data_IF_508937785760
#
_entry.id   IF_508937785760
#
_cell.length_a   1.000
_cell.length_b   1.000
_cell.length_c   1.000
_cell.angle_alpha   90.00
_cell.angle_beta   90.00
_cell.angle_gamma   90.00
#
_symmetry.space_group_name_H-M   'P 1'
#
loop_
_entity.id
_entity.type
_entity.pdbx_description
1 polymer ?
#
# COMPACT_ATOMS: atom_id res chain seq x y z
N UNK A 1 7.35 -5.03 19.73
CA UNK A 1 6.35 -6.10 19.99
C UNK A 1 5.85 -5.80 18.70
N UNK A 2 5.35 -7.38 18.30
CA UNK A 2 4.53 -7.05 17.13
C UNK A 2 3.21 -6.84 17.25
N UNK A 3 2.68 -6.11 17.47
CA UNK A 3 1.08 -5.33 17.77
C UNK A 3 -0.23 -5.99 16.91
N UNK A 4 -0.86 -7.04 17.54
CA UNK A 4 -2.18 -7.86 16.83
C UNK A 4 -3.23 -7.04 17.40
N UNK A 5 -4.23 -6.34 16.40
CA UNK A 5 -5.61 -5.97 17.18
C UNK A 5 -6.08 -6.92 16.26
N UNK A 6 -7.51 -7.43 17.23
CA UNK A 6 -8.14 -8.11 16.76
C UNK A 6 -9.63 -7.73 16.31
N UNK A 7 -10.61 -7.58 15.85
CA UNK A 7 -11.66 -6.99 15.69
C UNK A 7 -12.83 -7.74 15.74
N UNK A 8 -13.56 -8.25 16.54
CA UNK A 8 -14.57 -9.67 16.68
C UNK A 8 -16.13 -8.47 16.70
N UNK A 9 -16.92 -9.23 16.03
CA UNK A 9 -18.32 -8.84 16.11
C UNK A 9 -19.16 -9.30 14.99
N UNK A 10 -20.64 -9.46 15.16
CA UNK A 10 -21.54 -10.46 14.19
C UNK A 10 -21.84 -9.08 12.83
N UNK A 11 -21.76 -9.93 11.81
CA UNK A 11 -22.24 -9.38 10.41
C UNK A 11 -23.13 -7.84 10.65
N UNK A 12 -22.58 -6.66 9.72
CA UNK A 12 -22.94 -5.69 9.88
C UNK A 12 -23.06 -4.76 11.13
N UNK A 13 -22.06 -5.73 12.13
CA UNK A 13 -21.33 -4.42 12.99
C UNK A 13 -20.57 -3.80 12.81
N UNK A 14 -20.34 -3.35 11.76
CA UNK A 14 -19.37 -2.04 11.64
C UNK A 14 -17.65 -2.31 11.31
N UNK A 15 -17.19 -3.61 11.01
CA UNK A 15 -15.91 -4.17 11.87
C UNK A 15 -15.21 -3.48 9.81
N UNK A 16 -16.11 -3.55 9.09
CA UNK A 16 -15.29 -3.04 7.75
C UNK A 16 -15.11 -1.22 7.40
N UNK A 17 -16.28 -0.85 8.06
CA UNK A 17 -16.06 0.45 8.53
C UNK A 17 -15.09 0.98 9.13
N UNK A 18 -14.28 0.20 10.57
CA UNK A 18 -13.61 0.50 10.76
C UNK A 18 -11.80 0.46 10.11
N UNK A 19 -11.76 -0.54 9.00
CA UNK A 19 -11.10 -0.96 7.88
C UNK A 19 -11.01 0.58 6.84
N UNK A 20 -12.44 1.44 6.29
CA UNK A 20 -12.76 2.38 5.58
C UNK A 20 -11.97 3.31 6.55
N UNK A 21 -12.27 3.32 7.38
CA UNK A 21 -11.76 4.69 8.04
C UNK A 21 -10.87 5.06 8.26
N UNK A 22 -9.76 3.52 8.40
CA UNK A 22 -8.51 3.91 8.68
C UNK A 22 -7.60 4.06 7.61
N UNK A 23 -8.02 3.29 6.76
CA UNK A 23 -7.31 3.69 5.26
C UNK A 23 -7.93 4.91 4.36
N UNK A 24 -9.20 5.29 4.66
CA UNK A 24 -9.41 7.08 4.65
C UNK A 24 -8.39 7.85 5.27
N UNK A 25 -8.33 7.85 6.52
CA UNK A 25 -7.08 8.77 7.29
C UNK A 25 -6.14 8.92 6.91
N UNK A 26 -5.74 7.73 6.26
CA UNK A 26 -3.92 7.67 5.57
C UNK A 26 -4.19 7.81 4.31
N UNK A 27 -4.73 7.43 3.37
CA UNK A 27 -5.17 8.66 2.42
C UNK A 27 -5.11 9.78 2.36
N UNK A 28 -5.95 10.29 3.55
CA UNK A 28 -5.96 11.70 3.42
C UNK A 28 -4.40 12.23 3.62
N UNK A 29 -4.03 11.63 4.85
CA UNK A 29 -2.16 11.82 5.44
C UNK A 29 -1.45 12.08 4.25
N UNK A 30 -1.53 10.83 3.17
CA UNK A 30 -0.80 10.65 2.17
C UNK A 30 -1.04 11.85 1.06
N UNK A 31 -2.41 12.51 0.81
CA UNK A 31 -2.84 13.05 -0.60
C UNK A 31 -3.07 14.49 -0.07
N UNK A 32 -3.09 15.14 0.95
CA UNK A 32 -3.15 16.21 1.40
C UNK A 32 -4.72 17.12 1.35
N UNK A 33 -4.86 17.96 1.86
CA UNK A 33 -5.64 18.66 1.96
C UNK A 33 -6.88 18.73 0.82
N UNK A 34 -6.32 19.23 -0.42
CA UNK A 34 -7.89 18.45 -1.36
C UNK A 34 -7.96 17.57 -2.15
N UNK A 35 -7.54 16.27 -1.41
CA UNK A 35 -7.66 15.36 -1.58
C UNK A 35 -8.87 14.52 -0.69
N UNK A 36 -9.24 15.21 -0.07
CA UNK A 36 -9.68 14.20 1.52
C UNK A 36 -11.03 13.78 1.11
N UNK A 37 -11.04 12.78 1.82
CA UNK A 37 -11.90 11.53 1.81
C UNK A 37 -13.29 11.82 3.05
N UNK A 38 -12.39 11.40 3.95
CA UNK A 38 -12.79 11.53 5.59
C UNK A 38 -13.35 12.89 5.91
N UNK A 39 -15.05 13.45 6.02
CA UNK A 39 -15.20 14.66 6.37
C UNK A 39 -15.71 15.01 7.85
N UNK A 40 -15.46 13.96 8.63
CA UNK A 40 -16.13 13.75 10.19
C UNK A 40 -14.85 13.87 10.78
N UNK A 41 -14.87 14.87 12.07
CA UNK A 41 -13.66 14.56 12.63
C UNK A 41 -13.37 13.59 13.59
N UNK A 42 -12.14 12.99 13.55
CA UNK A 42 -11.65 11.52 14.10
C UNK A 42 -10.08 12.33 14.67
N UNK A 43 -9.80 10.41 15.92
CA UNK A 43 -8.70 10.87 16.33
C UNK A 43 -8.25 9.38 15.82
N UNK A 44 -7.10 9.19 15.30
CA UNK A 44 -6.51 8.05 15.47
C UNK A 44 -4.87 8.23 15.97
N UNK A 45 -4.74 6.73 17.34
CA UNK A 45 -3.67 7.25 17.99
C UNK A 45 -2.96 5.69 17.67
N UNK A 46 -1.77 5.76 17.26
CA UNK A 46 -0.77 4.16 17.46
C UNK A 46 0.43 4.38 17.45
N UNK A 47 1.66 3.55 17.80
CA UNK A 47 2.45 3.63 18.22
C UNK A 47 3.74 3.08 17.23
N UNK A 48 4.22 3.73 16.67
CA UNK A 48 5.48 3.22 15.72
C UNK A 48 6.92 3.69 16.18
N UNK A 49 7.84 2.10 16.78
CA UNK A 49 9.16 2.57 16.69
C UNK A 49 9.53 3.63 18.16
N UNK A 50 8.14 2.91 19.14
CA UNK A 50 8.22 3.11 20.65
C UNK A 50 7.80 4.58 20.70
N UNK A 51 7.74 5.18 19.48
CA UNK A 51 6.63 6.38 19.75
C UNK A 51 5.30 6.58 19.27
N UNK A 52 4.42 7.39 20.23
CA UNK A 52 3.39 7.66 20.12
C UNK A 52 3.06 8.78 18.82
N UNK A 53 2.03 8.05 18.32
CA UNK A 53 1.70 9.24 16.98
C UNK A 53 0.31 9.03 16.66
N UNK A 54 -0.14 10.42 16.61
CA UNK A 54 -1.58 10.89 16.45
C UNK A 54 -1.73 11.67 15.30
N UNK A 55 -2.83 11.31 14.53
CA UNK A 55 -3.88 12.04 13.38
C UNK A 55 -4.78 12.15 13.94
N UNK A 56 -5.56 13.57 13.81
CA UNK A 56 -6.26 14.04 14.49
C UNK A 56 -7.09 14.82 13.23
N UNK A 57 -7.97 15.24 13.16
CA UNK A 57 -9.12 15.77 12.12
C UNK A 57 -10.10 16.16 13.15
N UNK A 58 -10.47 18.23 13.06
CA UNK A 58 -10.93 17.93 14.10
C UNK A 58 -11.19 20.11 13.29
N UNK A 59 -13.19 19.85 12.82
CA UNK A 59 -13.57 21.00 12.10
C UNK A 59 -12.29 21.18 10.60
N UNK A 60 -12.27 20.24 10.04
CA UNK A 60 -11.66 20.40 8.78
C UNK A 60 -10.00 20.40 9.08
N UNK A 61 -9.29 20.62 10.07
CA UNK A 61 -8.19 20.86 10.08
C UNK A 61 -7.14 19.94 10.52
N UNK A 62 -6.48 19.72 9.83
CA UNK A 62 -5.66 18.20 10.28
C UNK A 62 -4.71 18.50 11.00
N UNK A 63 -4.21 17.79 11.75
CA UNK A 63 -3.23 18.14 12.93
C UNK A 63 -2.20 16.37 13.24
N UNK A 64 -0.99 16.62 13.33
CA UNK A 64 -0.12 15.56 13.47
C UNK A 64 0.80 15.69 14.23
N UNK A 65 0.60 14.34 15.10
CA UNK A 65 1.86 14.21 16.59
C UNK A 65 2.74 13.16 16.38
N UNK A 66 3.96 13.40 16.59
CA UNK A 66 4.75 12.31 17.29
C UNK A 66 4.99 13.04 18.55
N UNK A 67 6.23 13.21 19.23
CA UNK A 67 6.80 13.83 20.76
C UNK A 67 6.16 15.08 20.86
N UNK A 68 5.82 15.90 19.24
CA UNK A 68 5.67 16.79 19.30
C UNK A 68 4.55 16.97 18.02
N UNK A 69 3.93 18.47 18.03
CA UNK A 69 2.86 18.67 16.53
C UNK A 69 3.91 18.86 15.93
N UNK A 70 3.95 18.66 14.53
CA UNK A 70 4.77 18.21 13.10
C UNK A 70 4.20 18.97 12.13
N UNK A 71 4.87 19.31 11.09
CA UNK A 71 3.97 19.69 9.71
C UNK A 71 4.12 18.17 8.94
N UNK A 72 2.55 18.54 8.14
CA UNK A 72 2.10 16.73 7.85
C UNK A 72 3.47 16.67 6.95
N UNK A 73 4.26 17.24 6.29
CA UNK A 73 5.23 16.40 5.48
C UNK A 73 6.25 15.77 6.23
N UNK A 74 6.76 16.76 7.08
CA UNK A 74 7.83 15.89 8.44
C UNK A 74 7.02 15.06 9.05
N UNK A 75 5.72 14.64 9.77
CA UNK A 75 5.35 13.52 10.35
C UNK A 75 5.13 12.78 9.23
N UNK A 76 4.80 12.21 8.10
CA UNK A 76 4.81 11.77 6.94
C UNK A 76 6.32 10.83 6.80
N UNK A 77 7.38 11.48 7.02
CA UNK A 77 8.79 10.97 6.75
C UNK A 77 9.12 10.20 8.09
N UNK A 78 8.95 10.68 9.27
CA UNK A 78 9.43 10.54 10.17
C UNK A 78 8.62 9.43 11.37
N UNK A 79 7.36 9.82 11.22
CA UNK A 79 6.19 9.40 11.92
C UNK A 79 4.91 8.18 11.29
N UNK A 80 5.09 8.96 10.07
CA UNK A 80 3.57 7.37 9.01
C UNK A 80 4.44 6.35 8.81
N UNK A 81 3.71 5.24 9.12
CA UNK A 81 4.40 4.01 8.50
C UNK A 81 4.66 4.17 7.03
N UNK A 82 5.52 3.22 6.99
CA UNK A 82 6.33 3.68 5.42
C UNK A 82 5.50 2.49 4.36
N UNK A 83 4.62 1.50 4.87
CA UNK A 83 3.89 0.77 4.19
C UNK A 83 2.19 0.47 4.75
N UNK A 84 1.28 0.93 4.39
CA UNK A 84 0.03 0.34 4.32
C UNK A 84 -0.34 -0.51 3.39
N UNK A 85 -0.20 -1.46 4.01
CA UNK A 85 -1.30 -3.07 3.15
C UNK A 85 -2.46 -2.68 3.27
N UNK A 86 -3.43 -2.64 2.69
CA UNK A 86 -4.89 -3.51 3.00
C UNK A 86 -5.17 -4.97 2.50
N UNK A 87 -5.81 -5.94 3.13
CA UNK A 87 -6.39 -6.76 2.43
C UNK A 87 -8.03 -6.82 2.86
N UNK A 88 -8.33 -7.88 1.70
CA UNK A 88 -9.88 -7.70 1.94
C UNK A 88 -9.95 -8.08 0.69
N UNK A 89 -10.77 -9.79 0.97
CA UNK A 89 -11.20 -11.06 0.68
C UNK A 89 -12.81 -10.72 0.04
N UNK A 90 -13.60 -9.55 0.66
CA UNK A 90 -14.77 -9.58 0.35
C UNK A 90 -15.41 -9.26 -1.35
N UNK A 91 -15.90 -9.52 -1.87
CA UNK A 91 -16.54 -9.15 -3.17
C UNK A 91 -16.68 -7.47 -3.40
N UNK A 92 -17.22 -6.46 -2.95
CA UNK A 92 -17.40 -5.75 -2.88
C UNK A 92 -15.56 -4.69 -3.28
N UNK A 93 -15.65 -3.83 -3.80
CA UNK A 93 -14.62 -2.57 -4.72
C UNK A 93 -14.68 -1.49 -3.82
N UNK A 94 -15.43 -1.19 -2.90
CA UNK A 94 -15.84 -0.52 -2.43
C UNK A 94 -14.71 0.13 -1.40
N UNK A 95 -13.65 -0.05 -0.91
CA UNK A 95 -12.40 0.14 -0.24
C UNK A 95 -11.20 0.52 -1.18
N UNK A 96 -11.13 -0.21 -2.45
CA UNK A 96 -10.59 0.23 -4.08
C UNK A 96 -11.36 1.29 -4.24
N UNK A 97 -12.23 1.61 -4.82
CA UNK A 97 -12.72 2.68 -5.21
C UNK A 97 -13.17 4.10 -4.55
N UNK A 98 -13.15 3.65 -3.33
CA UNK A 98 -13.44 5.42 -2.28
C UNK A 98 -11.75 5.62 -2.18
N UNK A 99 -10.83 4.69 -1.75
CA UNK A 99 -9.53 4.90 -1.20
C UNK A 99 -8.41 4.96 -2.21
N UNK A 100 -7.62 3.58 -2.23
CA UNK A 100 -6.58 2.66 -3.03
C UNK A 100 -6.61 3.37 -4.32
N UNK A 101 -7.77 3.51 -5.26
CA UNK A 101 -7.85 3.89 -6.47
C UNK A 101 -7.28 4.89 -6.59
N UNK A 102 -7.66 5.82 -6.34
CA UNK A 102 -7.60 7.35 -6.77
C UNK A 102 -5.79 7.67 -6.22
N UNK A 103 -5.45 6.92 -5.08
CA UNK A 103 -4.10 7.00 -4.77
C UNK A 103 -3.12 6.37 -5.61
N UNK A 104 -3.50 4.97 -6.31
CA UNK A 104 -2.88 4.36 -6.72
C UNK A 104 -2.37 4.84 -8.54
N UNK A 105 -3.74 6.09 -9.32
CA UNK A 105 -3.84 6.37 -9.97
C UNK A 105 -2.60 7.42 -9.96
N UNK A 106 -2.72 8.31 -9.28
CA UNK A 106 -2.06 9.20 -9.00
C UNK A 106 -0.51 8.78 -8.99
N UNK A 107 0.18 7.62 -8.54
CA UNK A 107 1.00 7.00 -7.88
C UNK A 107 2.22 7.14 -9.37
N UNK A 108 1.08 6.12 -10.37
CA UNK A 108 1.33 6.08 -11.46
C UNK A 108 1.29 7.02 -12.72
N UNK A 109 0.89 8.05 -12.07
CA UNK A 109 1.21 9.64 -13.48
C UNK A 109 2.37 9.92 -12.68
N UNK A 110 3.39 10.03 -11.86
CA UNK A 110 4.38 10.15 -10.79
C UNK A 110 5.33 9.52 -11.74
N UNK A 111 4.98 8.15 -11.51
CA UNK A 111 6.24 7.66 -12.05
C UNK A 111 6.28 7.35 -13.88
N UNK A 112 4.83 7.64 -14.54
CA UNK A 112 5.27 7.83 -15.65
C UNK A 112 5.95 9.50 -16.27
N UNK A 113 5.75 10.24 -15.06
CA UNK A 113 6.36 11.85 -15.64
C UNK A 113 7.90 11.50 -14.96
N UNK A 114 8.55 10.52 -14.83
CA UNK A 114 9.59 10.36 -14.22
C UNK A 114 9.93 11.47 -12.88
N UNK A 115 9.19 11.19 -12.20
CA UNK A 115 9.79 12.81 -11.08
C UNK A 115 9.10 11.89 -9.57
N UNK A 116 10.49 11.39 -9.27
CA UNK A 116 10.51 11.01 -8.02
C UNK A 116 10.38 9.11 -8.04
N UNK A 117 11.26 8.47 -7.38
CA UNK A 117 11.34 7.21 -6.33
C UNK A 117 10.21 7.17 -5.25
N UNK A 118 9.68 8.04 -5.96
CA UNK A 118 8.20 7.53 -4.33
C UNK A 118 7.52 6.18 -4.16
N UNK A 119 8.02 5.76 -2.68
CA UNK A 119 7.13 4.49 -2.64
C UNK A 119 6.21 4.91 -2.45
N UNK A 120 5.46 3.69 -3.23
CA UNK A 120 3.86 3.42 -2.89
C UNK A 120 3.60 3.27 -1.29
N UNK A 121 3.21 3.84 -0.64
CA UNK A 121 2.37 4.04 0.93
C UNK A 121 1.33 3.36 0.99
N UNK A 122 0.20 3.31 0.28
CA UNK A 122 -0.93 2.95 0.60
C UNK A 122 -1.64 2.32 -0.36
N UNK A 123 -1.11 0.64 0.16
CA UNK A 123 -1.97 -0.35 -1.31
C UNK A 123 -2.45 -1.63 -0.91
N UNK A 124 -3.55 -1.96 -1.92
CA UNK A 124 -4.36 -2.71 -1.41
C UNK A 124 -4.87 -4.27 -2.28
N UNK A 125 -4.09 -5.17 -1.27
CA UNK A 125 -4.04 -6.32 -1.91
C UNK A 125 -5.54 -7.08 -2.54
N UNK A 126 -6.07 -7.04 -3.67
CA UNK A 126 -7.34 -7.29 -3.77
C UNK A 126 -6.97 -8.50 -5.45
N UNK A 127 -7.88 -9.42 -5.52
CA UNK A 127 -8.22 -10.62 -6.37
C UNK A 127 -7.02 -10.22 -7.53
N UNK A 128 -6.90 -8.56 -8.29
CA UNK A 128 -6.40 -8.55 -9.34
C UNK A 128 -4.55 -8.66 -9.05
N UNK A 129 -4.30 -8.45 -7.36
CA UNK A 129 -2.96 -8.62 -7.59
C UNK A 129 -2.31 -9.76 -6.79
N UNK A 130 -3.61 -10.72 -6.45
CA UNK A 130 -2.94 -12.22 -5.75
C UNK A 130 -2.08 -12.98 -6.55
N UNK A 131 -1.68 -12.90 -7.71
CA UNK A 131 -0.79 -13.60 -8.87
C UNK A 131 0.59 -12.62 -8.42
N UNK A 132 0.55 -11.42 -8.80
CA UNK A 132 1.60 -10.47 -8.16
C UNK A 132 2.14 -10.92 -7.19
N UNK A 133 1.11 -11.03 -5.65
CA UNK A 133 1.99 -10.82 -4.52
C UNK A 133 2.85 -12.91 -4.19
N UNK A 134 1.66 -13.45 -4.97
CA UNK A 134 1.95 -15.00 -4.89
C UNK A 134 3.51 -15.03 -5.60
N UNK A 135 3.60 -14.28 -6.86
CA UNK A 135 5.12 -14.06 -7.46
C UNK A 135 5.98 -14.06 -6.64
N UNK A 136 5.92 -12.69 -6.38
CA UNK A 136 6.62 -12.10 -5.06
C UNK A 136 7.17 -12.86 -3.94
N UNK A 137 6.32 -13.50 -2.98
CA UNK A 137 6.02 -14.05 -1.99
C UNK A 137 7.31 -15.80 -2.56
N UNK A 138 6.79 -16.40 -3.70
CA UNK A 138 7.79 -17.40 -4.38
C UNK A 138 9.17 -17.14 -4.68
N UNK A 139 9.24 -15.41 -5.34
CA UNK A 139 10.66 -15.43 -5.53
C UNK A 139 11.73 -14.80 -4.69
N UNK A 140 10.67 -14.52 -3.42
CA UNK A 140 11.54 -14.13 -2.31
C UNK A 140 12.26 -14.66 -1.75
N UNK A 141 12.75 -15.84 -1.59
CA UNK A 141 13.94 -16.34 -1.36
C UNK A 141 13.90 -16.77 -0.31
N UNK A 142 13.04 -16.61 0.67
CA UNK A 142 12.85 -16.41 2.44
C UNK A 142 12.36 -17.89 2.59
N UNK A 143 13.23 -18.31 3.64
CA UNK A 143 13.32 -19.65 3.88
C UNK A 143 12.39 -19.81 5.10
N UNK A 144 12.46 -18.80 5.96
CA UNK A 144 10.96 -18.65 7.28
C UNK A 144 9.85 -18.76 6.69
N UNK A 145 9.11 -18.64 4.94
CA UNK A 145 8.13 -18.69 4.30
C UNK A 145 8.07 -20.01 3.60
N UNK A 146 8.75 -20.71 3.12
CA UNK A 146 9.46 -22.10 2.77
C UNK A 146 8.44 -22.75 3.24
N UNK A 147 7.98 -23.21 4.89
CA UNK A 147 6.98 -24.32 5.00
C UNK A 147 6.12 -23.61 4.75
N UNK A 148 5.15 -22.14 4.89
CA UNK A 148 4.19 -22.06 4.39
C UNK A 148 3.91 -22.50 3.00
N UNK A 149 4.67 -22.39 1.70
CA UNK A 149 4.51 -22.15 0.02
C UNK A 149 4.59 -23.89 -0.32
N UNK A 150 5.74 -24.63 0.68
CA UNK A 150 5.49 -26.03 0.15
C UNK A 150 4.32 -26.73 1.03
N UNK A 151 3.79 -26.54 2.16
CA UNK A 151 2.68 -27.28 3.22
C UNK A 151 0.99 -26.65 3.02
N UNK A 152 1.24 -25.54 3.19
CA UNK A 152 -0.01 -24.65 3.20
C UNK A 152 -0.54 -24.43 1.71
N UNK A 153 0.29 -23.85 0.62
CA UNK A 153 0.44 -23.97 -0.63
C UNK A 153 0.48 -25.03 -1.66
N UNK A 154 0.76 -25.97 -1.08
CA UNK A 154 1.34 -27.08 -1.71
C UNK A 154 2.28 -26.59 -2.95
N UNK A 155 3.34 -25.99 -2.90
CA UNK A 155 3.78 -25.15 -4.35
C UNK A 155 5.17 -25.71 -4.00
N UNK A 156 5.72 -26.24 -4.51
CA UNK A 156 7.25 -27.46 -4.55
C UNK A 156 8.32 -27.08 -5.72
N UNK A 157 7.82 -26.13 -6.84
CA UNK A 157 8.95 -25.90 -7.60
C UNK A 157 7.69 -24.88 -8.56
N UNK A 158 8.48 -24.26 -9.42
CA UNK A 158 8.14 -23.40 -9.96
C UNK A 158 8.70 -23.27 -11.79
N UNK A 159 8.01 -24.21 -12.51
CA UNK A 159 8.93 -24.33 -13.98
C UNK A 159 8.53 -23.60 -14.58
N UNK A 160 7.71 -22.20 -14.56
CA UNK A 160 7.65 -21.81 -16.14
C UNK A 160 6.89 -20.20 -14.96
N UNK A 161 7.28 -18.79 -15.13
CA UNK A 161 6.67 -17.60 -15.50
C UNK A 161 6.48 -17.09 -16.53
N UNK A 162 5.21 -16.59 -16.74
CA UNK A 162 4.82 -15.89 -17.78
C UNK A 162 4.69 -14.71 -17.99
N UNK A 163 5.25 -13.71 -18.03
CA UNK A 163 5.02 -11.96 -17.31
C UNK A 163 3.93 -11.17 -18.80
N UNK A 164 3.08 -11.10 -19.43
CA UNK A 164 2.24 -10.71 -20.44
C UNK A 164 2.21 -9.22 -19.88
N UNK A 165 2.95 -8.00 -20.99
CA UNK A 165 3.32 -6.52 -20.88
C UNK A 165 1.77 -6.26 -21.64
N UNK A 166 1.32 -5.31 -21.44
CA UNK A 166 0.24 -4.85 -22.02
C UNK A 166 0.56 -3.13 -22.77
N UNK A 167 1.36 -2.73 -23.47
CA UNK A 167 1.97 -1.47 -23.96
C UNK A 167 1.19 -0.68 -24.05
N UNK A 168 -0.44 -1.06 -24.62
CA UNK A 168 -1.29 0.05 -24.72
C UNK A 168 -1.04 1.38 -24.70
N UNK A 169 -0.56 1.24 -23.49
CA UNK A 169 -0.93 3.31 -22.75
C UNK A 169 1.14 3.68 -22.65
N UNK A 170 1.85 3.05 -23.23
CA UNK A 170 2.88 3.98 -23.47
C UNK A 170 3.70 4.16 -24.57
N UNK A 171 4.28 5.40 -24.60
CA UNK A 171 4.53 5.98 -26.38
C UNK A 171 5.51 5.57 -26.18
N UNK A 172 6.38 4.35 -25.81
CA UNK A 172 7.79 4.48 -26.35
C UNK A 172 8.11 2.95 -24.87
N UNK A 173 7.49 2.22 -25.90
CA UNK A 173 7.63 0.58 -25.75
C UNK A 173 9.17 0.16 -25.30
N UNK A 174 10.59 0.64 -26.21
CA UNK A 174 11.66 0.43 -26.17
C UNK A 174 12.17 0.89 -24.66
N UNK A 175 12.46 1.70 -24.99
CA UNK A 175 12.98 2.70 -23.28
C UNK A 175 12.30 2.45 -22.26
N UNK A 176 11.01 1.85 -21.79
CA UNK A 176 10.34 1.46 -20.71
C UNK A 176 11.16 -0.35 -20.87
N UNK A 177 11.07 -0.86 -22.14
CA UNK A 177 11.86 -2.71 -21.97
C UNK A 177 13.17 -2.50 -21.34
N UNK A 178 13.74 -1.63 -21.79
CA UNK A 178 15.43 -1.05 -21.37
C UNK A 178 15.70 -1.27 -20.21
N UNK A 179 14.28 0.17 -19.33
CA UNK A 179 14.22 0.41 -18.08
C UNK A 179 14.02 -0.80 -17.31
N UNK A 180 13.33 -1.52 -17.57
CA UNK A 180 13.53 -3.36 -16.77
C UNK A 180 13.78 -3.83 -16.81
N UNK A 181 14.86 -4.47 -17.88
CA UNK A 181 15.34 -5.28 -18.48
C UNK A 181 16.63 -4.73 -17.67
N UNK A 182 17.49 -3.60 -17.08
CA UNK A 182 18.84 -2.92 -16.36
C UNK A 182 17.75 -3.08 -15.26
N UNK A 183 16.81 -2.86 -14.93
CA UNK A 183 16.60 -3.23 -13.03
C UNK A 183 16.03 -4.48 -12.64
N UNK A 184 16.01 -5.34 -13.80
CA UNK A 184 16.67 -6.59 -13.64
C UNK A 184 17.44 -7.93 -13.47
N UNK A 185 18.34 -7.22 -14.40
CA UNK A 185 19.90 -7.57 -14.58
C UNK A 185 21.12 -6.53 -14.97
N UNK A 186 21.15 -5.92 -13.75
CA UNK A 186 22.40 -4.66 -14.09
C UNK A 186 23.61 -4.88 -14.66
N UNK A 187 23.88 -6.12 -14.69
CA UNK A 187 25.07 -6.64 -15.04
C UNK A 187 25.13 -7.45 -16.76
N UNK A 188 23.62 -7.12 -17.33
CA UNK A 188 23.45 -7.12 -18.78
C UNK A 188 23.65 -5.23 -19.32
N UNK A 189 25.17 -5.21 -19.66
CA UNK A 189 25.45 -3.90 -20.59
C UNK A 189 25.32 -4.77 -22.60
N UNK A 190 23.93 -4.02 -22.41
CA UNK A 190 23.43 -4.55 -24.02
C UNK A 190 24.64 -3.17 -24.87
#
# INVERSE_FOLDING_TARGET
>A
GNGLTMLVGNNGSGKSNVLEAVSGIFHDLFKGKDSRKIKCDYKLQYTLNEINCVIEQTNGFLRCYGPKLKRREYFIEENAPHNIIGLYSGEEDRLWTSFYETYYKSYIERIKTNRHQERMRLMLINKYYWNVALLTLLLSGNETLKPFIENDLGITSISTIELKFNFKYFDDVNELLKTFINRINPDHKS
#
